data_IF_147812379906
#
_entry.id   IF_147812379906
#
_cell.length_a   1.000
_cell.length_b   1.000
_cell.length_c   1.000
_cell.angle_alpha   90.00
_cell.angle_beta   90.00
_cell.angle_gamma   90.00
#
_symmetry.space_group_name_H-M   'P 1'
#
loop_
_entity.id
_entity.type
_entity.pdbx_description
1 polymer ?
#
# COMPACT_ATOMS: atom_id res chain seq x y z
N UNK A 1 -8.56 19.54 52.54
CA UNK A 1 -9.90 18.68 51.80
C UNK A 1 -8.75 18.46 50.25
N UNK A 2 -7.76 17.39 50.67
CA UNK A 2 -7.58 16.74 49.42
C UNK A 2 -7.45 15.22 49.25
N UNK A 3 -8.47 15.39 48.38
CA UNK A 3 -9.32 14.27 47.38
C UNK A 3 -8.05 13.95 46.54
N UNK A 4 -7.08 12.60 46.99
CA UNK A 4 -6.14 12.38 46.25
C UNK A 4 -6.61 11.08 45.14
N UNK A 5 -7.54 11.18 44.26
CA UNK A 5 -8.10 10.63 43.71
C UNK A 5 -7.01 9.62 43.19
N UNK A 6 -7.24 8.51 43.72
CA UNK A 6 -6.61 7.15 43.10
C UNK A 6 -6.84 6.93 42.03
N UNK A 7 -5.52 7.37 40.97
CA UNK A 7 -5.07 6.69 39.40
C UNK A 7 -5.04 5.52 39.91
N UNK A 8 -6.67 5.06 39.81
CA UNK A 8 -6.54 3.47 39.87
C UNK A 8 -6.21 2.45 38.64
N UNK A 9 -6.03 1.26 38.77
CA UNK A 9 -5.51 0.57 37.85
C UNK A 9 -6.55 0.48 36.52
N UNK A 10 -7.64 1.02 36.96
CA UNK A 10 -8.97 1.57 35.84
C UNK A 10 -7.70 2.51 34.66
N UNK A 11 -7.50 3.59 35.18
CA UNK A 11 -6.80 4.85 34.82
C UNK A 11 -5.55 4.01 34.21
N UNK A 12 -5.24 3.54 34.62
CA UNK A 12 -3.56 2.69 34.15
C UNK A 12 -4.38 1.87 32.58
N UNK A 13 -5.12 1.22 33.20
CA UNK A 13 -5.47 0.32 31.88
C UNK A 13 -6.60 0.46 30.60
N UNK A 14 -6.91 1.66 31.28
CA UNK A 14 -7.46 2.86 29.90
C UNK A 14 -6.73 3.87 29.35
N UNK A 15 -5.43 3.98 29.85
CA UNK A 15 -4.51 4.72 29.27
C UNK A 15 -3.21 3.47 28.23
N UNK A 16 -3.45 2.24 29.00
CA UNK A 16 -2.72 0.97 28.01
C UNK A 16 -4.03 0.92 26.62
N UNK A 17 -5.05 0.51 26.87
CA UNK A 17 -6.20 0.78 25.83
C UNK A 17 -6.01 1.80 24.19
N UNK A 18 -5.81 3.08 25.17
CA UNK A 18 -6.04 4.17 24.35
C UNK A 18 -4.46 4.02 23.98
N UNK A 19 -4.05 3.35 24.12
CA UNK A 19 -1.92 3.52 22.63
C UNK A 19 -2.51 2.77 21.69
N UNK A 20 -3.68 2.38 20.99
CA UNK A 20 -4.41 2.40 19.96
C UNK A 20 -4.00 0.86 19.42
N UNK A 21 -2.44 0.41 19.29
CA UNK A 21 -2.05 -0.44 18.70
C UNK A 21 -2.83 -1.89 19.66
N UNK A 22 -2.61 -1.93 20.64
CA UNK A 22 -3.60 -2.74 21.47
C UNK A 22 -4.87 -3.22 21.38
N UNK A 23 -6.08 -1.93 20.90
CA UNK A 23 -7.28 -2.34 20.41
C UNK A 23 -7.68 -3.30 19.40
N UNK A 24 -6.34 -2.58 18.50
CA UNK A 24 -6.26 -3.16 17.17
C UNK A 24 -6.35 -4.93 17.15
N UNK A 25 -5.08 -4.87 17.76
CA UNK A 25 -4.91 -6.08 17.85
C UNK A 25 -5.50 -7.00 18.54
N UNK A 26 -6.37 -7.14 19.85
CA UNK A 26 -7.06 -7.67 20.23
C UNK A 26 -8.49 -7.80 19.63
N UNK A 27 -8.71 -6.94 19.12
CA UNK A 27 -9.98 -7.34 17.89
C UNK A 27 -9.96 -8.10 16.84
N UNK A 28 -8.27 -7.82 16.18
CA UNK A 28 -8.21 -9.01 15.14
C UNK A 28 -7.80 -9.95 15.47
N UNK A 29 -7.79 -10.55 16.64
CA UNK A 29 -7.61 -11.93 17.59
C UNK A 29 -9.12 -12.18 17.36
N UNK A 30 -9.63 -11.61 18.54
CA UNK A 30 -11.23 -11.88 18.60
C UNK A 30 -12.00 -12.26 17.43
N UNK A 31 -11.93 -11.70 16.61
CA UNK A 31 -12.38 -11.64 15.17
C UNK A 31 -12.00 -12.82 14.22
N UNK A 32 -10.78 -13.33 14.46
CA UNK A 32 -9.87 -13.93 13.89
C UNK A 32 -10.44 -15.80 14.87
N UNK A 33 -10.95 -15.67 15.78
CA UNK A 33 -11.77 -16.81 16.64
C UNK A 33 -12.54 -17.12 16.34
N UNK A 34 -13.76 -16.15 15.76
CA UNK A 34 -15.16 -16.28 16.19
C UNK A 34 -15.05 -16.51 14.35
N UNK A 35 -14.45 -16.11 13.33
CA UNK A 35 -14.79 -16.00 12.54
C UNK A 35 -14.07 -17.86 11.77
N UNK A 36 -13.21 -17.92 12.28
CA UNK A 36 -12.48 -19.82 12.22
C UNK A 36 -13.46 -20.74 13.02
N UNK A 37 -14.47 -20.41 13.89
CA UNK A 37 -15.42 -21.46 14.67
C UNK A 37 -16.66 -21.58 13.65
N UNK A 38 -17.01 -20.13 13.07
CA UNK A 38 -18.00 -20.76 11.91
C UNK A 38 -17.86 -21.46 10.84
N UNK A 39 -16.22 -21.34 10.01
CA UNK A 39 -15.69 -21.92 8.76
C UNK A 39 -15.69 -23.58 9.47
N UNK A 40 -15.24 -23.54 11.10
CA UNK A 40 -15.05 -25.23 11.21
C UNK A 40 -16.68 -25.77 11.48
N UNK A 41 -17.44 -25.20 12.18
CA UNK A 41 -19.06 -25.20 12.05
C UNK A 41 -19.45 -26.06 11.00
N UNK A 42 -19.21 -25.25 9.83
CA UNK A 42 -19.91 -25.32 9.00
C UNK A 42 -19.64 -26.28 7.49
N UNK A 43 -17.69 -26.76 8.04
CA UNK A 43 -17.59 -27.86 7.86
C UNK A 43 -17.61 -28.80 8.18
N UNK A 44 -17.54 -28.91 9.58
CA UNK A 44 -18.24 -30.25 10.45
C UNK A 44 -19.59 -30.13 10.50
N UNK A 45 -20.28 -29.42 9.94
CA UNK A 45 -22.12 -29.81 9.36
C UNK A 45 -22.45 -30.02 8.31
N UNK A 46 -21.86 -29.74 7.39
CA UNK A 46 -22.59 -29.55 6.48
C UNK A 46 -21.53 -30.91 5.45
N UNK A 47 -19.79 -30.25 5.50
CA UNK A 47 -18.71 -30.52 4.68
C UNK A 47 -18.59 -32.60 5.06
N UNK A 48 -18.18 -32.16 6.32
CA UNK A 48 -17.57 -33.44 6.70
C UNK A 48 -18.65 -34.72 6.43
N UNK A 49 -20.16 -34.59 6.85
CA UNK A 49 -21.10 -35.28 6.56
C UNK A 49 -20.92 -35.84 5.18
N UNK A 50 -20.68 -35.07 3.99
CA UNK A 50 -21.15 -35.33 2.71
C UNK A 50 -20.12 -35.80 2.18
N UNK A 51 -18.54 -35.51 2.81
CA UNK A 51 -17.82 -36.15 1.87
C UNK A 51 -17.63 -37.32 3.00
N UNK A 52 -18.12 -37.73 3.97
CA UNK A 52 -18.11 -39.01 4.29
C UNK A 52 -19.65 -39.82 4.14
N UNK A 53 -20.52 -39.46 3.24
CA UNK A 53 -21.04 -40.21 2.36
C UNK A 53 -21.24 -40.38 1.41
N UNK A 54 -19.92 -39.51 0.45
CA UNK A 54 -19.12 -40.17 -0.80
C UNK A 54 -18.44 -41.59 0.01
N UNK A 55 -17.09 -40.94 0.69
CA UNK A 55 -16.30 -41.95 1.25
C UNK A 55 -17.27 -42.87 1.79
N UNK A 56 -16.71 -44.11 1.95
CA UNK A 56 -17.14 -45.52 2.71
C UNK A 56 -17.18 -44.96 4.20
N UNK A 57 -17.07 -44.04 4.54
CA UNK A 57 -16.93 -43.81 6.29
C UNK A 57 -16.66 -42.18 6.46
N UNK A 58 -17.22 -41.88 7.89
CA UNK A 58 -16.84 -40.66 8.00
C UNK A 58 -15.34 -40.26 8.13
N UNK A 59 -14.60 -38.85 7.35
CA UNK A 59 -13.42 -39.19 7.59
C UNK A 59 -12.90 -39.33 9.02
N UNK A 60 -13.33 -39.03 9.90
CA UNK A 60 -12.93 -39.54 11.50
C UNK A 60 -13.07 -40.66 11.75
N UNK A 61 -13.97 -41.70 11.66
CA UNK A 61 -13.98 -43.04 11.57
C UNK A 61 -12.56 -43.62 11.24
N UNK A 62 -11.91 -43.11 10.07
CA UNK A 62 -10.71 -44.18 9.87
C UNK A 62 -9.68 -44.40 10.91
N UNK A 63 -9.69 -45.89 11.98
CA UNK A 63 -8.85 -45.76 12.88
C UNK A 63 -7.62 -47.02 12.37
N UNK A 64 -6.96 -46.90 12.66
CA UNK A 64 -5.31 -48.53 12.61
C UNK A 64 -5.05 -48.51 13.94
N UNK A 65 -5.44 -50.16 14.16
CA UNK A 65 -5.10 -50.41 15.66
C UNK A 65 -3.62 -51.04 15.28
N UNK A 66 -2.86 -50.15 16.48
CA UNK A 66 -1.23 -50.75 16.45
C UNK A 66 -1.12 -52.15 17.76
N UNK A 67 -2.31 -51.83 18.48
CA UNK A 67 -2.22 -53.24 19.51
C UNK A 67 -3.08 -53.47 19.80
N UNK A 68 -4.20 -54.73 19.95
CA UNK A 68 -5.30 -55.81 19.81
C UNK A 68 -5.12 -55.45 22.08
N UNK A 69 -6.31 -55.31 22.60
CA UNK A 69 -7.56 -55.21 21.95
C UNK A 69 -8.21 -54.09 21.88
N UNK A 70 -8.36 -53.62 20.17
CA UNK A 70 -8.75 -52.41 19.91
C UNK A 70 -10.13 -52.45 19.06
N UNK A 71 -11.14 -51.67 20.04
CA UNK A 71 -12.69 -52.00 20.12
C UNK A 71 -13.64 -50.86 21.09
N UNK A 72 -14.64 -50.74 20.77
CA UNK A 72 -15.11 -49.30 21.32
C UNK A 72 -15.62 -50.87 22.82
N UNK A 73 -15.15 -49.81 23.91
CA UNK A 73 -15.98 -50.83 24.92
C UNK A 73 -17.09 -50.40 25.52
N UNK A 74 -18.06 -50.86 26.43
CA UNK A 74 -19.40 -50.81 26.55
C UNK A 74 -19.46 -48.84 26.80
N UNK A 75 -18.84 -48.19 27.16
CA UNK A 75 -18.70 -46.91 27.40
C UNK A 75 -18.45 -45.88 26.46
N UNK A 76 -18.16 -46.33 25.57
CA UNK A 76 -17.67 -45.72 23.93
C UNK A 76 -16.61 -45.31 24.22
N UNK A 77 -15.43 -45.61 25.34
CA UNK A 77 -14.15 -45.58 25.01
C UNK A 77 -13.36 -46.40 23.77
N UNK A 78 -12.26 -45.94 22.86
CA UNK A 78 -11.12 -46.93 22.07
C UNK A 78 -10.42 -47.40 23.64
N UNK A 79 -10.90 -48.74 23.41
CA UNK A 79 -9.06 -49.82 24.05
C UNK A 79 -8.60 -50.05 22.92
N UNK A 80 -7.36 -49.68 23.72
CA UNK A 80 -6.14 -49.96 23.02
C UNK A 80 -5.67 -49.24 22.07
N UNK A 81 -3.96 -49.27 21.62
CA UNK A 81 -3.89 -47.88 21.04
C UNK A 81 -4.19 -47.86 19.34
N UNK A 82 -4.89 -46.73 19.51
CA UNK A 82 -5.75 -46.72 18.28
C UNK A 82 -4.82 -45.73 17.53
N UNK A 83 -4.30 -45.30 16.03
CA UNK A 83 -4.18 -44.17 15.61
C UNK A 83 -5.40 -43.84 14.71
N UNK A 84 -5.38 -42.89 15.09
CA UNK A 84 -6.88 -41.94 14.77
C UNK A 84 -6.37 -41.15 13.45
N UNK A 85 -5.68 -41.58 12.27
CA UNK A 85 -5.24 -41.08 10.91
C UNK A 85 -6.48 -39.96 10.25
N UNK A 86 -8.00 -40.51 10.43
CA UNK A 86 -9.24 -39.99 10.10
C UNK A 86 -9.31 -38.83 10.79
N UNK A 87 -8.62 -38.21 12.05
CA UNK A 87 -9.05 -37.48 12.43
C UNK A 87 -8.27 -36.31 11.94
N UNK A 88 -6.84 -36.46 11.78
CA UNK A 88 -5.94 -35.06 11.20
C UNK A 88 -5.97 -35.28 9.44
N UNK A 89 -6.82 -36.55 9.04
CA UNK A 89 -7.08 -36.14 7.17
C UNK A 89 -8.54 -35.02 7.38
N UNK A 90 -9.03 -35.35 8.17
CA UNK A 90 -10.68 -34.58 8.39
C UNK A 90 -9.99 -32.83 8.91
N UNK A 91 -8.94 -32.88 10.02
CA UNK A 91 -8.36 -31.68 10.10
C UNK A 91 -7.70 -30.78 9.05
N UNK A 92 -7.01 -31.41 8.12
CA UNK A 92 -6.51 -30.85 7.11
C UNK A 92 -7.53 -30.33 5.81
N UNK A 93 -8.54 -31.51 5.62
CA UNK A 93 -9.35 -30.90 5.05
C UNK A 93 -10.32 -29.79 5.30
N UNK A 94 -10.07 -29.20 6.83
CA UNK A 94 -10.64 -28.84 7.09
C UNK A 94 -9.71 -26.92 7.80
N UNK A 95 -8.80 -27.36 7.34
CA UNK A 95 -7.98 -26.55 7.10
C UNK A 95 -8.35 -25.81 6.12
N UNK A 96 -7.64 -26.83 4.96
CA UNK A 96 -7.37 -26.54 3.43
C UNK A 96 -9.03 -25.32 3.00
N UNK A 97 -10.44 -26.33 3.55
CA UNK A 97 -11.34 -25.13 3.48
C UNK A 97 -11.41 -24.21 4.14
N UNK A 98 -10.90 -23.87 5.04
CA UNK A 98 -10.84 -22.80 6.05
C UNK A 98 -9.90 -21.79 4.67
N UNK A 99 -9.07 -22.14 4.40
CA UNK A 99 -7.95 -21.44 4.22
C UNK A 99 -8.49 -20.40 2.61
N UNK A 100 -9.14 -21.42 2.24
CA UNK A 100 -9.77 -21.51 0.82
C UNK A 100 -11.03 -20.34 0.65
N UNK A 101 -11.33 -20.66 2.08
CA UNK A 101 -12.60 -19.33 2.23
C UNK A 101 -12.08 -17.71 2.78
N UNK A 102 -11.43 -18.09 3.52
CA UNK A 102 -10.55 -16.44 3.90
C UNK A 102 -10.01 -16.18 2.77
N UNK A 103 -9.48 -16.91 1.98
CA UNK A 103 -8.25 -16.18 0.55
C UNK A 103 -9.48 -15.63 -0.11
N UNK A 104 -10.76 -16.21 -0.35
CA UNK A 104 -11.37 -16.09 -1.44
C UNK A 104 -12.17 -14.50 -0.89
N UNK A 105 -12.92 -14.79 0.35
CA UNK A 105 -13.84 -13.80 0.67
C UNK A 105 -13.12 -12.39 1.40
N UNK A 106 -11.99 -12.59 1.93
CA UNK A 106 -11.13 -11.84 2.72
C UNK A 106 -9.74 -11.46 1.70
N UNK A 107 -9.17 -11.79 1.32
CA UNK A 107 -7.71 -11.62 0.71
C UNK A 107 -8.02 -11.42 -1.10
N UNK A 108 -8.94 -11.48 -1.24
CA UNK A 108 -9.31 -11.24 -2.62
C UNK A 108 -9.65 -10.09 -3.47
N UNK A 109 -10.83 -9.65 -2.30
CA UNK A 109 -11.57 -8.08 -2.53
C UNK A 109 -10.66 -7.48 -1.91
N UNK A 110 -10.03 -7.92 -0.75
CA UNK A 110 -8.83 -6.95 -0.20
C UNK A 110 -8.08 -6.62 -1.31
N UNK A 111 -7.51 -7.57 -1.69
CA UNK A 111 -5.95 -7.23 -2.85
C UNK A 111 -6.86 -6.88 -4.13
N UNK A 112 -7.77 -6.81 -4.64
CA UNK A 112 -8.36 -6.12 -5.58
C UNK A 112 -8.89 -4.65 -5.14
N UNK A 113 -9.25 -4.20 -3.61
CA UNK A 113 -9.62 -3.13 -3.70
C UNK A 113 -8.56 -2.21 -3.54
N UNK A 114 -7.34 -2.71 -2.93
CA UNK A 114 -5.93 -2.22 -2.72
C UNK A 114 -5.33 -1.61 -4.46
N UNK A 115 -5.43 -2.65 -4.88
CA UNK A 115 -4.96 -2.78 -6.31
C UNK A 115 -5.77 -0.95 -7.23
N UNK A 116 -6.68 -1.39 -6.46
CA UNK A 116 -7.83 0.01 -7.46
C UNK A 116 -7.24 1.21 -6.82
N UNK A 117 -7.16 1.13 -5.12
CA UNK A 117 -7.07 2.31 -4.42
C UNK A 117 -5.37 2.94 -5.16
N UNK A 118 -4.26 1.82 -5.41
CA UNK A 118 -3.37 2.09 -5.77
C UNK A 118 -2.99 2.65 -6.83
N UNK A 119 -4.29 2.23 -7.83
CA UNK A 119 -4.03 2.91 -9.07
C UNK A 119 -4.96 4.29 -8.97
N UNK A 120 -5.90 4.92 -8.51
CA UNK A 120 -6.09 5.58 -7.67
C UNK A 120 -5.07 7.09 -7.47
N UNK A 121 -4.41 6.02 -6.45
CA UNK A 121 -3.05 7.03 -5.88
C UNK A 121 -2.32 7.48 -6.64
N UNK A 122 -1.19 6.61 -7.99
CA UNK A 122 -0.84 6.58 -8.42
C UNK A 122 -0.85 7.50 -9.88
N UNK A 123 -2.55 7.92 -10.11
CA UNK A 123 -3.61 8.94 -10.94
C UNK A 123 -3.26 10.30 -10.13
N UNK A 124 -3.72 10.24 -8.96
CA UNK A 124 -3.55 11.30 -8.38
C UNK A 124 -1.51 12.18 -8.39
N UNK A 125 -1.05 11.21 -8.05
CA UNK A 125 0.54 11.29 -7.97
C UNK A 125 1.05 11.41 -8.94
N UNK A 126 0.64 11.17 -10.53
CA UNK A 126 0.72 11.33 -11.93
C UNK A 126 0.48 12.82 -12.23
N UNK A 127 -0.84 13.25 -11.97
CA UNK A 127 -1.75 14.38 -12.08
C UNK A 127 -0.95 15.19 -11.34
N UNK A 128 -0.37 15.19 -9.66
CA UNK A 128 -0.26 16.11 -9.06
C UNK A 128 1.80 16.77 -9.91
N UNK A 129 2.75 15.75 -10.04
CA UNK A 129 3.67 15.64 -10.51
C UNK A 129 3.88 16.11 -12.28
N UNK A 130 2.38 16.11 -13.01
CA UNK A 130 2.13 16.65 -13.91
C UNK A 130 1.96 18.16 -14.11
N UNK A 131 1.34 18.34 -13.07
CA UNK A 131 1.13 19.68 -12.91
C UNK A 131 2.65 20.68 -12.12
N UNK A 132 3.01 20.14 -11.58
CA UNK A 132 4.18 20.55 -11.18
C UNK A 132 4.91 20.85 -12.08
N UNK A 133 5.34 19.96 -13.11
CA UNK A 133 6.27 20.26 -13.89
C UNK A 133 5.66 21.50 -15.16
N UNK A 134 4.17 21.21 -15.04
CA UNK A 134 3.34 22.52 -15.99
C UNK A 134 3.86 23.69 -15.61
N UNK A 135 3.56 23.64 -14.10
CA UNK A 135 4.10 25.20 -13.64
C UNK A 135 5.49 25.87 -13.43
N UNK A 136 6.32 24.54 -13.64
CA UNK A 136 7.54 25.12 -13.60
C UNK A 136 8.09 25.30 -14.77
N UNK A 137 7.62 24.66 -16.32
CA UNK A 137 7.50 25.01 -17.46
C UNK A 137 7.21 26.39 -17.89
N UNK A 138 5.82 26.70 -17.15
CA UNK A 138 5.17 28.42 -17.26
C UNK A 138 6.31 29.24 -16.54
N UNK A 139 6.45 28.98 -15.65
CA UNK A 139 7.60 29.97 -14.72
C UNK A 139 8.89 30.24 -15.37
N UNK A 140 9.38 29.26 -16.12
CA UNK A 140 10.49 29.14 -17.02
C UNK A 140 10.39 30.27 -18.45
N UNK A 141 9.13 29.96 -19.39
CA UNK A 141 8.80 30.93 -20.37
C UNK A 141 8.74 32.24 -20.10
N UNK A 142 7.60 32.19 -18.41
CA UNK A 142 8.04 33.47 -18.05
C UNK A 142 8.92 34.67 -17.84
N UNK A 143 9.85 33.57 -17.35
CA UNK A 143 11.38 34.18 -16.66
C UNK A 143 12.17 35.09 -17.90
N UNK A 144 11.98 33.95 -19.05
CA UNK A 144 12.80 34.35 -20.25
C UNK A 144 12.28 35.53 -20.95
N UNK A 145 10.83 35.85 -21.23
CA UNK A 145 10.30 36.55 -21.68
C UNK A 145 10.15 38.23 -21.01
N UNK A 146 10.45 37.76 -19.77
CA UNK A 146 11.11 39.19 -18.92
C UNK A 146 12.33 39.33 -18.86
N UNK A 147 13.16 38.28 -19.13
CA UNK A 147 14.78 38.77 -19.29
C UNK A 147 14.66 39.60 -21.35
N UNK A 148 13.94 38.85 -21.70
CA UNK A 148 13.85 39.42 -23.22
C UNK A 148 13.29 41.02 -23.39
N UNK A 149 12.45 41.01 -22.42
CA UNK A 149 11.95 42.71 -22.44
C UNK A 149 12.51 43.19 -21.50
N UNK A 150 13.18 43.12 -20.36
CA UNK A 150 14.27 43.74 -19.91
C UNK A 150 15.69 44.06 -20.84
N UNK A 151 16.03 43.32 -21.64
CA UNK A 151 17.03 43.46 -23.20
C UNK A 151 16.52 44.69 -23.62
N UNK A 152 15.03 44.18 -23.99
CA UNK A 152 14.22 45.15 -25.12
C UNK A 152 14.12 46.84 -24.41
N UNK A 153 13.84 46.90 -23.67
CA UNK A 153 14.01 47.87 -21.79
C UNK A 153 15.38 48.87 -21.96
N UNK A 154 16.38 47.88 -21.90
CA UNK A 154 17.94 48.91 -21.83
C UNK A 154 18.20 49.46 -23.38
N UNK A 155 17.54 49.07 -24.06
CA UNK A 155 17.97 49.65 -25.54
C UNK A 155 17.23 51.17 -25.49
N UNK A 156 15.79 50.79 -25.41
CA UNK A 156 14.66 51.83 -25.55
C UNK A 156 14.90 52.79 -24.72
N UNK A 157 15.92 52.81 -23.30
CA UNK A 157 16.01 53.94 -22.47
C UNK A 157 17.24 54.69 -22.75
N UNK A 158 18.24 54.52 -24.34
CA UNK A 158 18.92 55.20 -24.50
C UNK A 158 18.54 56.13 -25.65
N UNK A 159 17.49 55.93 -26.35
CA UNK A 159 16.45 57.00 -27.74
C UNK A 159 15.77 57.94 -27.03
N UNK A 160 15.97 58.23 -25.65
CA UNK A 160 15.18 59.25 -24.89
C UNK A 160 16.30 60.61 -24.61
N UNK A 161 17.14 60.55 -25.19
CA UNK A 161 18.33 61.53 -24.72
C UNK A 161 19.22 61.96 -25.73
N UNK A 162 18.27 62.97 -27.12
CA UNK A 162 19.27 63.99 -27.40
C UNK A 162 18.25 65.17 -27.86
N UNK A 163 19.31 65.95 -27.20
CA UNK A 163 18.77 67.51 -26.63
C UNK A 163 19.09 68.10 -28.09
N UNK A 164 18.48 68.82 -28.68
CA UNK A 164 18.79 69.80 -30.03
C UNK A 164 20.15 71.42 -28.89
N UNK A 165 20.77 71.15 -29.32
CA UNK A 165 21.68 72.70 -29.18
C UNK A 165 23.28 72.59 -29.41
N UNK A 166 23.77 72.78 -30.41
CA UNK A 166 24.95 73.61 -30.40
C UNK A 166 25.69 72.87 -30.99
N UNK A 167 26.55 73.77 -32.17
CA UNK A 167 27.38 73.41 -33.31
C UNK A 167 28.85 72.62 -32.98
N UNK A 168 29.66 72.07 -33.66
CA UNK A 168 31.16 71.52 -33.58
C UNK A 168 31.57 70.74 -34.51
N UNK A 169 32.52 70.81 -35.18
CA UNK A 169 32.91 70.59 -36.81
C UNK A 169 34.17 69.48 -36.34
N UNK A 170 34.22 68.64 -37.55
CA UNK A 170 34.72 67.08 -37.01
C UNK A 170 36.01 66.79 -37.23
N UNK A 171 36.63 65.56 -37.07
CA UNK A 171 37.91 65.01 -37.46
C UNK A 171 37.81 63.60 -36.90
N UNK A 172 38.74 62.66 -38.14
CA UNK A 172 39.53 61.62 -37.30
C UNK A 172 39.00 59.80 -38.10
N UNK A 173 39.40 59.65 -38.77
CA UNK A 173 38.97 57.98 -39.59
C UNK A 173 39.68 56.95 -38.77
N UNK A 174 39.07 55.48 -38.49
CA UNK A 174 40.23 54.75 -38.74
C UNK A 174 38.93 53.54 -37.77
N UNK A 175 38.39 51.81 -38.01
CA UNK A 175 39.07 51.06 -38.95
C UNK A 175 39.74 50.25 -38.57
N UNK A 176 39.41 48.71 -38.85
CA UNK A 176 39.57 47.65 -38.63
C UNK A 176 38.85 46.43 -37.66
N UNK A 177 38.32 45.69 -37.51
CA UNK A 177 38.67 44.68 -38.31
C UNK A 177 38.69 43.35 -37.77
N UNK A 178 37.90 42.53 -37.97
CA UNK A 178 38.06 40.68 -37.50
C UNK A 178 36.85 40.23 -37.16
N UNK A 179 36.26 39.11 -37.31
CA UNK A 179 36.32 38.02 -38.21
C UNK A 179 36.52 36.88 -37.26
N UNK A 180 36.25 35.66 -37.46
CA UNK A 180 35.90 34.58 -36.99
C UNK A 180 35.27 34.07 -35.95
N UNK A 181 34.35 32.86 -35.20
CA UNK A 181 34.16 31.58 -36.10
C UNK A 181 33.37 30.98 -35.23
N UNK A 182 32.37 29.74 -36.06
CA UNK A 182 32.07 28.84 -35.91
C UNK A 182 32.61 28.08 -34.60
N UNK A 183 31.87 27.03 -33.75
CA UNK A 183 31.29 25.89 -34.12
C UNK A 183 30.30 25.42 -33.22
N UNK A 184 29.19 24.63 -34.08
CA UNK A 184 28.12 24.07 -33.71
C UNK A 184 28.70 22.46 -33.18
N UNK A 185 27.80 22.25 -32.12
CA UNK A 185 28.02 20.62 -32.05
C UNK A 185 26.70 20.33 -31.39
N UNK A 186 25.75 19.03 -31.74
CA UNK A 186 24.78 19.01 -31.56
C UNK A 186 24.85 17.20 -30.51
N UNK A 187 24.86 16.56 -29.99
CA UNK A 187 24.55 15.07 -29.37
C UNK A 187 25.25 14.25 -27.95
N UNK A 188 23.97 13.46 -27.89
CA UNK A 188 24.45 12.31 -26.53
C UNK A 188 23.85 12.79 -25.68
N UNK A 189 22.43 12.10 -25.00
CA UNK A 189 22.34 10.80 -25.11
C UNK A 189 23.46 9.59 -24.08
N UNK A 190 22.08 9.93 -23.25
CA UNK A 190 22.19 8.20 -22.47
C UNK A 190 20.62 8.51 -21.46
#
# INVERSE_FOLDING_TARGET
MSEKKKEGVLAGFKAFLMRGNVVDLAVAVVIGAAFTNIVNSVVKGIISPVVGAVGTKSLDGYTSCLKAPCGIDAKGEPTGVNILWGSVLNAALTFLITAAVVYFLMVLPMSKYLARMEQRRKAREGVQETMEITELVVLKEIRDELVAQRGRNSQNGQVGQVGHGGQGAPGGQGGYGGQGGQYGHPGQGY
#
